data_IF_527837510396
#
_entry.id   IF_527837510396
#
_cell.length_a   1.000
_cell.length_b   1.000
_cell.length_c   1.000
_cell.angle_alpha   90.00
_cell.angle_beta   90.00
_cell.angle_gamma   90.00
#
_symmetry.space_group_name_H-M   'P 1'
#
loop_
_entity.id
_entity.type
_entity.pdbx_description
1 polymer ?
#
# COMPACT_ATOMS: atom_id res chain seq x y z
N UNK A 1 -25.75 -11.04 -16.87
CA UNK A 1 -26.05 -12.15 -15.40
C UNK A 1 -25.14 -11.97 -14.49
N UNK A 2 -25.02 -11.64 -13.70
CA UNK A 2 -23.92 -11.48 -12.69
C UNK A 2 -24.09 -12.46 -11.48
N UNK A 3 -22.78 -13.75 -11.59
CA UNK A 3 -23.24 -14.86 -10.16
C UNK A 3 -22.88 -13.79 -8.57
N UNK A 4 -23.49 -14.16 -8.06
CA UNK A 4 -23.20 -13.93 -6.68
C UNK A 4 -22.13 -14.65 -6.05
N UNK A 5 -21.29 -13.37 -5.34
CA UNK A 5 -20.79 -13.73 -3.60
C UNK A 5 -19.68 -14.73 -3.72
N UNK A 6 -18.17 -13.61 -3.66
CA UNK A 6 -17.29 -14.14 -3.70
C UNK A 6 -16.31 -14.48 -2.31
N UNK A 7 -16.11 -15.87 -2.00
CA UNK A 7 -15.26 -16.21 -0.94
C UNK A 7 -14.00 -15.17 -0.42
N UNK A 8 -14.32 -15.42 0.83
CA UNK A 8 -12.64 -14.66 1.12
C UNK A 8 -10.99 -15.63 0.10
N UNK A 9 -11.63 -16.47 -0.29
CA UNK A 9 -10.52 -17.45 -0.82
C UNK A 9 -10.70 -16.30 -2.52
N UNK A 10 -11.39 -16.46 -3.27
CA UNK A 10 -11.54 -16.01 -4.47
C UNK A 10 -10.75 -14.13 -4.00
N UNK A 11 -10.94 -13.34 -3.20
CA UNK A 11 -10.03 -12.06 -2.64
C UNK A 11 -8.85 -12.08 -3.22
N UNK A 12 -8.30 -13.38 -2.04
CA UNK A 12 -7.53 -13.71 -1.93
C UNK A 12 -6.13 -14.13 -3.70
N UNK A 13 -7.10 -14.67 -4.25
CA UNK A 13 -7.11 -15.30 -5.72
C UNK A 13 -6.46 -14.02 -6.74
N UNK A 14 -7.60 -13.20 -6.50
CA UNK A 14 -7.65 -12.15 -7.41
C UNK A 14 -6.48 -11.42 -6.89
N UNK A 15 -5.71 -11.04 -6.11
CA UNK A 15 -4.76 -10.38 -5.38
C UNK A 15 -3.69 -11.08 -6.23
N UNK A 16 -3.50 -12.40 -5.47
CA UNK A 16 -2.61 -13.02 -6.50
C UNK A 16 -2.30 -13.63 -7.41
N UNK A 17 -3.04 -13.57 -8.23
CA UNK A 17 -2.98 -13.53 -9.94
C UNK A 17 -2.68 -12.09 -10.44
N UNK A 18 -2.71 -10.83 -9.93
CA UNK A 18 -2.84 -9.22 -10.78
C UNK A 18 -1.33 -9.18 -10.39
N UNK A 19 -0.57 -10.01 -9.60
CA UNK A 19 0.71 -9.36 -8.73
C UNK A 19 2.14 -9.72 -9.46
N UNK A 20 2.00 -11.11 -10.15
CA UNK A 20 3.29 -11.97 -9.83
C UNK A 20 3.72 -12.68 -11.08
N UNK A 21 5.16 -12.25 -11.54
CA UNK A 21 5.72 -13.24 -12.61
C UNK A 21 7.18 -14.10 -11.48
N UNK A 22 6.93 -15.20 -11.69
CA UNK A 22 8.09 -16.67 -11.38
C UNK A 22 9.61 -16.53 -11.07
N UNK A 23 9.84 -17.01 -10.38
CA UNK A 23 10.61 -18.33 -10.10
C UNK A 23 11.50 -18.87 -8.79
N UNK A 24 11.70 -20.08 -8.36
CA UNK A 24 11.91 -20.45 -7.03
C UNK A 24 13.18 -20.67 -6.54
N UNK A 25 13.76 -20.28 -5.43
CA UNK A 25 15.03 -20.87 -4.97
C UNK A 25 14.98 -20.99 -3.24
N UNK A 26 15.43 -21.33 -2.88
CA UNK A 26 15.38 -22.04 -1.11
C UNK A 26 16.10 -21.53 -0.23
N UNK A 27 16.07 -21.30 0.80
CA UNK A 27 15.09 -21.28 1.97
C UNK A 27 15.22 -21.25 3.80
N UNK A 28 16.12 -19.62 3.55
CA UNK A 28 15.92 -18.85 4.64
C UNK A 28 14.89 -17.24 4.95
N UNK A 29 13.82 -17.88 5.59
CA UNK A 29 12.82 -16.93 5.60
C UNK A 29 12.80 -15.92 6.85
N UNK A 30 12.80 -14.80 6.01
CA UNK A 30 12.43 -13.46 7.30
C UNK A 30 11.27 -13.24 7.27
N UNK A 31 11.05 -13.59 8.06
CA UNK A 31 9.29 -13.97 8.55
C UNK A 31 9.14 -12.55 9.83
N UNK A 32 8.60 -11.90 10.01
CA UNK A 32 8.28 -10.73 11.28
C UNK A 32 6.62 -11.50 11.57
N UNK A 33 7.10 -11.34 13.45
CA UNK A 33 5.80 -11.39 13.78
C UNK A 33 4.82 -10.75 13.96
N UNK A 34 5.19 -9.32 13.92
CA UNK A 34 4.49 -8.03 13.64
C UNK A 34 5.21 -6.54 12.74
N UNK A 35 4.75 -5.79 12.99
CA UNK A 35 4.84 -4.72 11.62
C UNK A 35 5.90 -3.54 12.51
N UNK A 36 6.65 -3.36 11.93
CA UNK A 36 8.04 -2.19 12.80
C UNK A 36 7.90 -1.24 12.12
N UNK A 37 8.00 -0.28 12.54
CA UNK A 37 7.91 1.36 12.29
C UNK A 37 9.35 1.65 10.94
N UNK A 38 8.74 1.83 9.91
CA UNK A 38 10.93 1.73 8.96
C UNK A 38 10.80 3.31 8.83
N UNK A 39 9.85 4.52 8.59
CA UNK A 39 10.01 5.55 8.97
C UNK A 39 9.27 6.25 9.85
N UNK A 40 9.89 6.99 10.85
CA UNK A 40 8.94 7.80 11.75
C UNK A 40 9.05 8.84 11.44
N UNK A 41 8.09 9.85 12.25
CA UNK A 41 7.79 11.16 12.19
C UNK A 41 8.10 12.10 13.47
N UNK A 42 9.14 12.51 13.54
CA UNK A 42 9.78 13.22 14.40
C UNK A 42 9.13 14.36 15.25
N UNK A 43 9.86 14.69 16.26
CA UNK A 43 8.37 15.66 17.05
C UNK A 43 8.83 17.32 16.50
N UNK A 44 9.71 17.56 15.29
CA UNK A 44 10.02 18.72 14.52
C UNK A 44 8.96 18.16 13.21
N UNK A 45 8.48 17.36 13.39
CA UNK A 45 7.63 17.02 11.80
C UNK A 45 8.83 16.44 10.71
N UNK A 46 10.27 15.99 10.96
CA UNK A 46 11.15 15.73 10.21
C UNK A 46 10.65 13.83 9.93
N UNK A 47 10.66 13.84 8.72
CA UNK A 47 10.80 11.87 8.76
C UNK A 47 12.05 11.46 9.03
N UNK A 48 12.25 10.26 9.42
CA UNK A 48 12.92 9.38 9.97
C UNK A 48 13.13 8.12 9.94
N UNK A 49 14.56 7.91 9.42
CA UNK A 49 14.80 5.76 9.42
C UNK A 49 14.75 5.64 10.81
N UNK A 50 14.27 4.61 10.79
CA UNK A 50 14.44 3.77 12.22
C UNK A 50 15.43 3.18 12.12
N UNK A 51 16.41 2.46 13.36
CA UNK A 51 17.69 1.60 13.24
C UNK A 51 17.16 0.19 13.37
N UNK A 52 16.10 -0.27 14.05
CA UNK A 52 15.48 -1.42 14.35
C UNK A 52 14.84 -1.54 12.61
N UNK A 53 14.43 -1.22 12.08
CA UNK A 53 13.60 -1.55 10.82
C UNK A 53 15.01 -1.96 9.58
N UNK A 54 15.84 -0.80 10.02
CA UNK A 54 16.93 -1.07 9.00
C UNK A 54 17.97 -2.63 9.32
N UNK A 55 17.96 -2.94 10.57
CA UNK A 55 18.65 -4.00 10.86
C UNK A 55 17.89 -5.71 10.98
N UNK A 56 16.28 -4.92 10.27
CA UNK A 56 15.55 -6.29 9.82
C UNK A 56 15.98 -6.41 7.94
N UNK A 57 15.97 -5.09 7.84
CA UNK A 57 16.17 -5.39 6.09
C UNK A 57 17.23 -5.71 6.10
N UNK A 58 18.70 -5.52 6.50
CA UNK A 58 19.75 -6.42 6.42
C UNK A 58 20.03 -8.24 6.33
N UNK A 59 19.03 -8.15 6.91
CA UNK A 59 19.05 -10.09 7.07
C UNK A 59 18.48 -10.40 6.18
N UNK A 60 17.52 -9.32 5.02
CA UNK A 60 16.75 -10.11 4.24
C UNK A 60 17.89 -10.19 2.59
N UNK A 61 18.13 -11.72 2.31
CA UNK A 61 18.90 -12.25 1.28
C UNK A 61 18.49 -12.79 0.18
N UNK A 62 17.19 -12.64 0.38
CA UNK A 62 15.95 -12.89 -0.49
C UNK A 62 15.64 -11.90 -1.89
N UNK A 63 15.05 -11.46 -2.80
CA UNK A 63 14.85 -11.20 -3.50
C UNK A 63 13.33 -10.43 -2.85
N UNK A 64 13.11 -9.12 -3.10
CA UNK A 64 12.26 -8.72 -2.33
C UNK A 64 11.06 -7.94 -3.09
N UNK A 65 9.96 -7.98 -2.96
CA UNK A 65 8.56 -7.28 -3.60
C UNK A 65 8.40 -6.69 -2.31
N UNK A 66 7.77 -5.37 -3.24
CA UNK A 66 7.43 -4.56 -1.77
C UNK A 66 5.96 -3.64 -2.67
N UNK A 67 5.27 -3.97 -1.68
CA UNK A 67 3.33 -3.08 -1.66
C UNK A 67 3.54 -2.66 -0.93
N UNK A 68 3.48 -1.17 -1.32
CA UNK A 68 2.63 -0.06 -0.56
C UNK A 68 1.53 0.08 -0.72
N UNK A 69 0.66 0.44 0.69
CA UNK A 69 -0.64 1.55 0.23
C UNK A 69 -0.46 2.85 0.57
N UNK A 70 -1.41 3.57 -0.12
CA UNK A 70 -1.65 5.53 0.05
C UNK A 70 -2.96 5.67 0.11
N UNK A 71 -3.12 6.72 0.60
CA UNK A 71 -4.51 7.26 0.51
C UNK A 71 -5.20 8.12 1.66
N UNK A 72 -6.54 8.64 1.65
CA UNK A 72 -6.78 9.80 2.97
C UNK A 72 -6.95 8.76 4.36
N UNK A 73 -6.68 9.73 5.69
CA UNK A 73 -6.93 8.70 6.23
C UNK A 73 -8.05 8.41 6.95
N UNK A 74 -7.92 7.58 7.70
CA UNK A 74 -9.36 6.67 7.99
C UNK A 74 -9.77 5.86 6.61
N UNK A 75 -9.07 5.15 5.23
CA UNK A 75 -9.98 4.83 4.62
C UNK A 75 -9.48 3.14 4.66
N UNK A 76 -9.04 2.50 5.96
CA UNK A 76 -9.04 1.20 6.00
C UNK A 76 -7.32 0.35 5.15
N UNK A 77 -6.55 1.62 4.73
CA UNK A 77 -5.56 0.86 4.99
C UNK A 77 -4.39 -0.44 5.93
N UNK A 78 -4.57 0.03 6.78
CA UNK A 78 -3.78 -1.28 7.76
C UNK A 78 -4.90 -1.99 8.03
N UNK A 79 -6.08 -2.04 7.90
CA UNK A 79 -6.53 -3.27 7.89
C UNK A 79 -6.60 -4.25 6.27
N UNK A 80 -6.30 -3.74 5.39
CA UNK A 80 -6.39 -4.02 3.87
C UNK A 80 -5.05 -4.93 3.96
N UNK A 81 -3.54 -4.11 4.81
CA UNK A 81 -2.37 -4.62 5.11
C UNK A 81 -2.44 -5.83 5.40
N UNK A 82 -2.80 -6.00 6.81
CA UNK A 82 -3.13 -7.18 7.58
C UNK A 82 -3.46 -8.35 6.77
N UNK A 83 -4.96 -8.01 5.89
CA UNK A 83 -5.67 -8.95 5.24
C UNK A 83 -4.34 -9.30 4.24
N UNK A 84 -3.53 -8.82 3.15
CA UNK A 84 -2.52 -8.85 2.54
C UNK A 84 -1.51 -9.68 3.14
N UNK A 85 -1.22 -9.53 4.49
CA UNK A 85 -0.65 -10.44 5.27
C UNK A 85 -0.62 -12.03 5.76
N UNK A 86 -1.88 -11.96 5.55
CA UNK A 86 -2.95 -13.08 5.37
C UNK A 86 -3.01 -13.26 7.52
N UNK A 87 -3.12 -12.41 7.52
CA UNK A 87 -3.35 -12.06 9.51
C UNK A 87 -4.62 -11.12 9.76
N UNK A 88 -5.36 -11.60 10.70
CA UNK A 88 -6.41 -10.67 11.38
C UNK A 88 -5.55 -9.40 11.93
N UNK A 89 -4.56 -9.51 12.39
CA UNK A 89 -4.02 -8.59 13.33
C UNK A 89 -2.91 -8.28 12.77
N UNK A 90 -2.12 -6.84 13.11
CA UNK A 90 -0.62 -6.59 12.95
C UNK A 90 -0.60 -5.06 12.71
N UNK A 91 -0.44 -4.69 11.70
CA UNK A 91 -0.64 -2.81 12.07
C UNK A 91 -2.21 -2.52 12.55
N UNK A 92 -1.57 -1.35 13.13
CA UNK A 92 -2.30 -1.06 14.38
C UNK A 92 -3.88 -0.63 13.77
N UNK A 93 -5.32 -1.03 13.99
CA UNK A 93 -6.52 -0.42 13.36
C UNK A 93 -6.85 1.09 14.33
N UNK A 94 -7.13 2.09 13.78
CA UNK A 94 -7.32 3.10 14.24
C UNK A 94 -9.10 3.35 14.21
N UNK A 95 -9.65 3.78 15.49
CA UNK A 95 -11.25 4.42 15.57
C UNK A 95 -11.12 5.53 15.66
N UNK A 96 -10.12 6.47 16.09
CA UNK A 96 -10.18 8.03 16.38
C UNK A 96 -10.15 9.01 14.94
N UNK A 97 -10.54 9.90 15.10
CA UNK A 97 -10.14 11.10 13.80
C UNK A 97 -8.88 11.14 13.85
N UNK A 98 -7.87 11.45 14.76
CA UNK A 98 -6.45 11.52 14.35
C UNK A 98 -5.98 10.13 13.30
N UNK A 99 -5.07 10.39 12.55
CA UNK A 99 -4.09 9.58 11.79
C UNK A 99 -3.48 8.51 13.03
N UNK A 100 -3.90 7.22 13.10
CA UNK A 100 -2.89 6.52 14.41
C UNK A 100 -1.83 5.85 13.29
N UNK A 101 -1.53 6.05 12.44
CA UNK A 101 -0.13 5.33 11.62
C UNK A 101 0.27 6.51 11.48
N UNK A 102 1.56 6.61 12.16
CA UNK A 102 2.51 7.71 11.92
C UNK A 102 3.71 7.51 11.11
N UNK A 103 4.04 8.01 10.58
CA UNK A 103 5.12 7.72 9.18
C UNK A 103 4.79 6.65 8.20
N UNK A 104 5.64 5.58 8.12
CA UNK A 104 5.69 4.46 7.27
C UNK A 104 6.22 3.16 7.86
N UNK A 105 5.16 2.26 7.71
CA UNK A 105 5.00 1.06 8.94
C UNK A 105 6.07 -0.18 7.88
N UNK A 106 6.09 -1.32 8.04
CA UNK A 106 6.86 -2.40 7.31
C UNK A 106 6.56 -3.33 8.04
N UNK A 107 5.90 -4.72 7.10
CA UNK A 107 5.73 -5.88 7.55
C UNK A 107 6.67 -6.99 6.67
N UNK A 108 7.18 -7.41 6.81
CA UNK A 108 7.89 -8.78 6.17
C UNK A 108 7.44 -9.91 6.55
N UNK A 109 6.83 -11.00 5.02
CA UNK A 109 6.36 -11.79 5.34
C UNK A 109 6.61 -12.95 4.12
N UNK A 110 6.32 -13.93 4.38
CA UNK A 110 7.04 -15.03 3.03
C UNK A 110 5.87 -14.46 1.70
N UNK A 111 6.31 -14.33 1.04
CA UNK A 111 5.59 -14.41 -0.51
C UNK A 111 4.65 -15.60 -0.35
N UNK A 112 3.45 -15.26 -0.70
CA UNK A 112 2.49 -16.12 -0.61
C UNK A 112 2.49 -17.58 -2.03
N UNK A 113 2.78 -16.64 -2.94
CA UNK A 113 2.96 -17.35 -4.41
C UNK A 113 4.37 -17.47 -5.05
N UNK A 114 5.71 -17.01 -4.65
CA UNK A 114 6.98 -16.99 -4.85
C UNK A 114 7.55 -17.57 -3.77
N UNK A 115 7.92 -18.94 -4.01
CA UNK A 115 9.06 -19.36 -3.16
C UNK A 115 10.23 -18.56 -2.87
N UNK A 116 11.01 -18.44 -1.82
CA UNK A 116 12.43 -17.88 -1.55
C UNK A 116 12.06 -16.47 -1.61
N UNK A 117 11.01 -15.47 -2.02
CA UNK A 117 11.01 -14.32 -1.99
C UNK A 117 10.45 -13.40 -1.17
N UNK A 118 10.90 -12.76 -0.38
CA UNK A 118 10.27 -12.11 0.97
C UNK A 118 9.50 -10.54 0.24
N UNK A 119 7.70 -10.53 0.64
CA UNK A 119 6.97 -9.66 1.12
C UNK A 119 7.34 -8.25 1.60
N UNK A 120 7.12 -7.69 1.05
CA UNK A 120 7.50 -5.86 2.46
C UNK A 120 6.39 -5.65 1.89
N UNK A 121 5.41 -5.49 3.60
CA UNK A 121 4.30 -4.65 2.98
C UNK A 121 4.44 -3.56 3.89
N UNK A 122 3.81 -2.21 2.99
CA UNK A 122 4.17 -1.21 3.68
C UNK A 122 2.89 -0.14 3.98
N UNK A 123 2.64 0.15 5.21
CA UNK A 123 1.46 0.93 5.85
C UNK A 123 1.66 2.28 5.59
N UNK A 124 0.95 3.04 5.18
CA UNK A 124 1.53 4.71 5.13
C UNK A 124 0.32 5.44 6.02
N UNK A 125 1.11 6.32 6.89
CA UNK A 125 0.43 7.54 7.46
C UNK A 125 -0.70 7.76 6.50
N UNK A 126 -1.83 8.23 7.00
CA UNK A 126 -2.69 8.77 6.44
C UNK A 126 -2.36 10.63 5.49
N UNK A 127 -3.40 10.55 4.34
CA UNK A 127 -2.89 11.66 3.78
C UNK A 127 -3.99 12.73 4.10
N UNK A 128 -3.88 14.00 4.23
CA UNK A 128 -4.90 14.80 4.08
C UNK A 128 -5.43 15.16 5.85
N UNK A 129 -4.74 14.37 6.65
CA UNK A 129 -5.17 14.75 8.42
C UNK A 129 -5.01 16.32 8.23
N UNK A 130 -5.99 17.35 9.05
CA UNK A 130 -6.70 18.67 8.93
C UNK A 130 -5.76 18.91 10.10
N UNK A 131 -5.56 18.38 11.44
CA UNK A 131 -4.33 18.77 12.03
C UNK A 131 -2.63 18.24 11.78
N UNK A 132 -2.59 18.16 10.87
CA UNK A 132 -0.59 18.21 10.37
C UNK A 132 -0.31 19.60 10.17
N UNK A 133 -0.86 20.15 9.45
CA UNK A 133 -0.71 21.41 9.63
C UNK A 133 0.13 22.18 8.26
N UNK A 134 1.21 20.63 7.49
CA UNK A 134 2.11 20.74 6.29
C UNK A 134 1.67 19.70 5.43
N UNK A 135 1.31 20.56 4.62
CA UNK A 135 1.46 19.47 2.79
C UNK A 135 2.06 19.14 2.34
N UNK A 136 3.09 19.65 3.04
CA UNK A 136 4.56 18.59 2.82
C UNK A 136 4.98 17.36 2.85
N UNK A 137 4.42 17.42 4.12
CA UNK A 137 4.79 15.70 5.23
C UNK A 137 3.99 14.70 4.43
N UNK A 138 2.50 15.04 4.06
CA UNK A 138 1.71 14.21 3.21
C UNK A 138 2.85 13.92 1.89
N UNK A 139 2.67 14.99 1.05
CA UNK A 139 4.28 15.14 -0.35
C UNK A 139 4.91 14.02 0.17
N UNK A 140 5.86 14.04 1.45
CA UNK A 140 6.94 13.45 1.27
C UNK A 140 6.73 11.72 1.66
N UNK A 141 5.56 11.46 2.45
CA UNK A 141 4.55 10.19 2.79
C UNK A 141 4.74 9.44 1.74
N UNK A 142 3.96 10.59 0.46
CA UNK A 142 3.63 9.65 -0.82
C UNK A 142 4.43 9.42 -1.50
N UNK A 143 5.38 10.32 -2.01
CA UNK A 143 6.80 10.03 -2.72
C UNK A 143 7.74 8.84 -2.70
N UNK A 144 8.04 8.97 -1.07
CA UNK A 144 8.39 7.78 -0.38
C UNK A 144 7.63 6.64 -0.69
N UNK A 145 6.61 6.33 -0.41
CA UNK A 145 5.81 4.99 -1.21
C UNK A 145 5.75 4.80 -2.49
N UNK A 146 6.16 5.98 -3.05
CA UNK A 146 6.45 5.71 -4.70
C UNK A 146 7.50 4.88 -5.03
N UNK A 147 8.61 6.06 -4.37
CA UNK A 147 10.24 5.28 -4.53
C UNK A 147 10.30 4.01 -3.61
N UNK A 148 9.70 3.58 -2.49
CA UNK A 148 9.79 2.43 -2.17
C UNK A 148 9.37 0.94 -2.30
N UNK A 149 8.13 1.39 -3.19
CA UNK A 149 7.46 -0.30 -3.39
C UNK A 149 7.24 -0.41 -5.28
N UNK A 150 7.48 -1.74 -5.22
CA UNK A 150 7.29 -2.71 -6.35
C UNK A 150 5.65 -1.61 -7.06
N UNK A 151 4.99 -2.27 -6.22
CA UNK A 151 3.34 -2.00 -6.36
C UNK A 151 3.28 -0.89 -5.71
N UNK A 152 1.88 0.17 -5.77
CA UNK A 152 1.11 1.35 -4.96
C UNK A 152 -0.09 1.09 -5.16
N UNK A 153 -0.55 0.74 -3.98
CA UNK A 153 -2.26 0.63 -3.42
C UNK A 153 -2.59 2.04 -3.28
N UNK A 154 -3.48 2.52 -4.28
CA UNK A 154 -3.90 4.12 -3.64
C UNK A 154 -5.36 3.39 -3.17
N UNK A 155 -5.50 3.69 -2.02
CA UNK A 155 -6.53 3.07 -1.44
C UNK A 155 -7.87 5.13 -0.89
N UNK A 156 -9.37 4.58 -2.17
CA UNK A 156 -10.09 5.91 -1.85
C UNK A 156 -11.22 5.13 -1.24
N UNK A 157 -12.05 6.57 -1.04
CA UNK A 157 -13.54 6.12 0.20
C UNK A 157 -14.30 7.29 -0.95
N UNK A 158 -15.45 6.73 -1.62
CA UNK A 158 -16.56 7.09 -2.50
C UNK A 158 -16.25 6.94 -3.57
N UNK A 159 -17.00 7.37 -4.31
CA UNK A 159 -17.01 6.79 -6.27
C UNK A 159 -15.81 7.64 -6.51
N UNK A 160 -15.22 7.00 -7.92
CA UNK A 160 -14.01 7.17 -8.70
C UNK A 160 -14.65 8.00 -9.65
N UNK A 161 -14.52 9.80 -9.32
CA UNK A 161 -14.29 10.79 -9.79
C UNK A 161 -13.13 11.40 -10.55
N UNK A 162 -13.32 11.72 -11.97
CA UNK A 162 -12.23 12.08 -12.96
C UNK A 162 -11.01 13.14 -11.44
N UNK A 163 -11.56 13.71 -10.74
CA UNK A 163 -11.54 14.72 -9.63
C UNK A 163 -10.26 13.36 -8.56
N UNK A 164 -10.44 12.47 -8.45
CA UNK A 164 -9.44 11.48 -8.22
C UNK A 164 -8.07 11.12 -8.51
N UNK A 165 -8.34 11.77 -10.01
CA UNK A 165 -6.93 11.92 -10.67
C UNK A 165 -6.55 12.99 -10.95
N UNK A 166 -7.07 13.95 -11.03
CA UNK A 166 -6.89 15.77 -10.78
C UNK A 166 -6.00 16.20 -9.53
N UNK A 167 -6.55 15.35 -8.45
CA UNK A 167 -5.84 15.17 -7.36
C UNK A 167 -4.57 14.13 -7.31
N UNK A 168 -4.20 14.61 -8.24
CA UNK A 168 -2.42 14.10 -8.41
C UNK A 168 -1.55 14.31 -7.13
N UNK A 169 -1.38 13.86 -6.27
CA UNK A 169 0.15 14.15 -5.22
C UNK A 169 1.15 13.61 -6.09
N UNK A 170 0.97 13.29 -7.28
CA UNK A 170 2.32 13.84 -8.87
C UNK A 170 2.43 15.22 -9.02
N UNK A 171 1.87 16.29 -8.85
CA UNK A 171 1.90 17.61 -9.37
C UNK A 171 3.06 18.16 -8.37
N UNK A 172 2.43 18.24 -6.88
CA UNK A 172 3.96 18.45 -6.23
C UNK A 172 5.06 17.97 -6.04
N UNK A 173 4.89 15.95 -6.25
CA UNK A 173 6.24 15.33 -5.92
C UNK A 173 7.17 15.64 -7.32
N UNK A 174 6.37 15.38 -8.89
CA UNK A 174 6.67 15.83 -9.98
C UNK A 174 7.77 16.84 -10.36
N UNK A 175 7.16 18.13 -9.67
CA UNK A 175 8.13 19.16 -9.34
C UNK A 175 9.62 19.83 -8.78
N UNK A 176 9.06 18.65 -7.60
CA UNK A 176 10.46 18.70 -6.81
C UNK A 176 11.45 17.46 -7.24
N UNK A 177 11.05 16.24 -7.71
CA UNK A 177 11.89 14.94 -7.46
C UNK A 177 11.53 14.23 -9.28
N UNK A 178 12.76 14.61 -9.73
CA UNK A 178 12.81 13.91 -11.46
C UNK A 178 12.44 12.20 -11.66
N UNK A 179 12.99 11.88 -10.59
CA UNK A 179 13.35 10.26 -10.54
C UNK A 179 12.05 9.64 -10.38
N UNK A 180 11.28 10.57 -9.75
CA UNK A 180 9.92 10.12 -9.06
C UNK A 180 9.40 10.20 -10.42
N UNK A 181 9.32 10.77 -11.34
CA UNK A 181 8.44 11.05 -12.74
C UNK A 181 8.60 9.82 -13.43
N UNK A 182 10.20 9.17 -13.83
CA UNK A 182 10.32 8.05 -14.45
C UNK A 182 9.78 6.96 -13.24
N UNK A 183 9.67 7.16 -12.44
CA UNK A 183 9.43 5.55 -11.67
C UNK A 183 8.29 5.55 -12.08
N UNK A 184 7.55 6.44 -11.36
CA UNK A 184 5.78 6.43 -11.34
C UNK A 184 5.25 5.96 -12.76
N UNK A 185 5.67 6.53 -13.96
CA UNK A 185 5.20 5.96 -15.14
C UNK A 185 5.38 4.75 -15.53
N UNK A 186 6.60 3.83 -14.41
CA UNK A 186 6.47 2.53 -14.84
C UNK A 186 5.90 1.66 -13.76
N UNK A 187 5.65 2.54 -12.45
CA UNK A 187 5.31 1.53 -11.11
C UNK A 187 3.98 0.90 -12.01
N UNK A 188 3.43 -0.41 -11.64
CA UNK A 188 2.01 -0.88 -11.36
C UNK A 188 1.52 -0.17 -10.19
N UNK A 189 -0.19 0.56 -10.20
CA UNK A 189 -0.90 0.91 -9.60
C UNK A 189 -2.36 0.42 -9.41
N UNK A 190 -2.57 0.11 -8.29
CA UNK A 190 -3.59 -0.66 -7.75
C UNK A 190 -4.78 0.27 -7.60
N UNK A 191 -5.18 0.80 -7.80
CA UNK A 191 -6.54 1.28 -7.27
C UNK A 191 -7.70 0.85 -6.44
N UNK A 192 -7.69 0.50 -5.24
CA UNK A 192 -8.42 -0.07 -4.48
C UNK A 192 -9.51 0.66 -3.85
N UNK A 193 -10.72 0.51 -4.49
CA UNK A 193 -12.19 1.18 -3.73
C UNK A 193 -12.32 0.32 -2.95
N UNK A 194 -13.10 0.60 -1.33
CA UNK A 194 -13.79 0.04 -0.80
C UNK A 194 -14.90 0.77 -0.20
N UNK A 195 -15.78 0.39 -0.84
CA UNK A 195 -17.00 0.73 -0.50
C UNK A 195 -18.02 0.14 0.57
N UNK A 196 -18.04 0.75 1.84
CA UNK A 196 -18.47 0.60 2.83
C UNK A 196 -20.12 1.03 2.84
N UNK A 197 -21.04 0.02 2.38
CA UNK A 197 -22.29 0.19 2.37
C UNK A 197 -23.02 -0.08 3.42
N UNK A 198 -23.87 0.17 4.49
CA UNK A 198 -24.37 0.01 5.72
C UNK A 198 -24.72 -2.14 5.53
N UNK A 199 -25.21 -2.16 4.50
CA UNK A 199 -25.85 -3.59 4.29
C UNK A 199 -24.98 -4.64 3.34
N UNK A 200 -23.97 -4.01 3.15
CA UNK A 200 -22.88 -4.79 1.84
C UNK A 200 -21.56 -3.94 1.88
N UNK A 201 -20.38 -4.98 2.37
CA UNK A 201 -19.36 -4.21 1.62
C UNK A 201 -19.02 -4.64 0.32
N UNK A 202 -18.38 -3.69 -0.54
CA UNK A 202 -18.51 -3.93 -2.05
C UNK A 202 -16.58 -3.39 -2.24
N UNK A 203 -15.69 -3.97 -2.91
CA UNK A 203 -14.84 -3.90 -3.28
C UNK A 203 -14.27 -3.94 -4.54
N UNK A 204 -13.81 -2.72 -4.72
CA UNK A 204 -13.99 -2.33 -6.61
C UNK A 204 -11.97 -2.34 -6.98
N UNK A 205 -11.67 -2.86 -7.14
CA UNK A 205 -10.73 -2.90 -8.00
C UNK A 205 -10.43 -2.23 -9.02
N UNK A 206 -9.79 -1.16 -9.39
CA UNK A 206 -8.88 -0.79 -10.82
C UNK A 206 -7.61 -0.88 -10.81
N UNK A 207 -6.99 -1.78 -11.82
CA UNK A 207 -5.85 -2.13 -12.09
C UNK A 207 -5.22 -1.00 -13.14
N UNK A 208 -4.46 0.40 -12.95
CA UNK A 208 -3.79 1.23 -14.04
C UNK A 208 -2.41 0.95 -13.81
N UNK A 209 -2.03 0.55 -15.12
CA UNK A 209 -0.27 1.04 -15.45
C UNK A 209 -0.57 2.03 -16.43
N UNK A 210 0.51 3.11 -15.64
CA UNK A 210 0.60 4.44 -16.84
C UNK A 210 0.44 4.09 -17.81
N UNK A 211 1.65 3.25 -18.27
CA UNK A 211 1.68 3.18 -19.81
C UNK A 211 0.48 2.48 -20.87
N UNK A 212 -0.47 1.91 -19.69
CA UNK A 212 -1.12 0.82 -20.59
C UNK A 212 -2.61 1.32 -20.60
N UNK A 213 -3.07 1.82 -21.63
CA UNK A 213 -4.38 2.93 -22.07
C UNK A 213 -5.45 2.02 -21.59
N UNK A 214 -5.84 0.97 -21.38
CA UNK A 214 -7.02 0.44 -20.76
C UNK A 214 -6.82 0.26 -19.05
N UNK A 215 -7.65 0.40 -18.80
CA UNK A 215 -7.41 0.03 -17.09
C UNK A 215 -8.62 -1.43 -16.90
N UNK A 216 -8.26 -2.39 -16.30
CA UNK A 216 -8.77 -3.00 -15.85
C UNK A 216 -9.82 -3.22 -14.74
N UNK A 217 -10.89 -3.65 -14.33
CA UNK A 217 -12.00 -3.40 -13.14
C UNK A 217 -12.35 -5.10 -13.21
N UNK A 218 -12.93 -4.70 -11.54
CA UNK A 218 -13.16 -6.15 -10.72
C UNK A 218 -13.73 -5.44 -9.93
N UNK A 219 -14.73 -6.45 -9.51
CA UNK A 219 -15.99 -5.81 -8.58
C UNK A 219 -15.98 -7.22 -7.45
N UNK A 220 -16.14 -6.82 -6.43
CA UNK A 220 -15.90 -8.38 -5.60
C UNK A 220 -17.50 -7.58 -4.57
N UNK A 221 -18.19 -8.52 -3.67
CA UNK A 221 -19.27 -8.27 -2.99
C UNK A 221 -19.42 -9.52 -2.47
#
# INVERSE_FOLDING_TARGET
MLRTQASDEEVNDVFSRCLFYSRTGSDVRVSMDKPVCLIDTASDGKLCVQQSALQVLEQIQQPVVVVAVVGLYRTGKSYLMNRLAGKQTGFALGSTIESKTKGIWMWCVPHPTKPGTTLVLLDTEGLGDVDKGDPKHDTNIFCLAVLLSSTLVYNSRGTIDNRMLAWSPLVPCENNYGPIRERYEHLPIIFIHVNFKPDNLAIHLKLTNPKRQKPTYYVFK
#
